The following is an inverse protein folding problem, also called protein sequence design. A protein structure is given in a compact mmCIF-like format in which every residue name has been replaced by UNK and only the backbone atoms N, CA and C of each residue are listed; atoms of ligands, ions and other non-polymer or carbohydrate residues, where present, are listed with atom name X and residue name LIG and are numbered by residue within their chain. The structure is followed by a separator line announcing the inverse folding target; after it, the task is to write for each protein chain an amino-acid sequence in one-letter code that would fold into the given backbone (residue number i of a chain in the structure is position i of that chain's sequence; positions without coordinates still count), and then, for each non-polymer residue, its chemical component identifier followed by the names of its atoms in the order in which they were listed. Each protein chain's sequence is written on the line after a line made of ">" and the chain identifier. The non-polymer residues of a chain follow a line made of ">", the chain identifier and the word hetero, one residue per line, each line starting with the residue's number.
data_IF_495096439251
#
_entry.id   IF_495096439251
#
_cell.length_a   1.000
_cell.length_b   1.000
_cell.length_c   1.000
_cell.angle_alpha   90.00
_cell.angle_beta   90.00
_cell.angle_gamma   90.00
#
_symmetry.space_group_name_H-M   'P 1'
#
loop_
_entity.id
_entity.type
_entity.pdbx_description
1 polymer ?
#
# COMPACT_ATOMS: atom_id res chain seq x y z
N UNK A 1 19.68 12.32 19.32
CA UNK A 1 19.30 11.04 18.99
C UNK A 1 20.40 10.51 17.57
N UNK A 2 21.26 9.26 17.70
CA UNK A 2 21.69 8.67 16.65
C UNK A 2 20.74 8.21 15.90
N UNK A 3 20.36 8.54 14.45
CA UNK A 3 20.08 7.83 13.47
C UNK A 3 20.28 6.48 12.91
N UNK A 4 21.49 6.07 13.14
CA UNK A 4 22.21 4.87 12.34
C UNK A 4 22.71 4.16 13.40
N UNK A 5 22.83 3.02 13.73
CA UNK A 5 23.11 1.71 14.15
C UNK A 5 24.46 0.99 14.60
N UNK A 6 24.52 0.78 12.78
CA UNK A 6 25.91 0.36 12.02
C UNK A 6 25.47 -0.99 12.59
N UNK A 7 24.25 -1.64 12.78
CA UNK A 7 24.42 -3.30 13.03
C UNK A 7 23.18 -4.11 11.64
N UNK A 8 23.86 -3.13 10.57
CA UNK A 8 23.09 -3.89 9.07
C UNK A 8 24.63 -4.11 8.39
N UNK A 9 25.67 -3.34 8.63
CA UNK A 9 26.55 -3.06 7.54
C UNK A 9 27.48 -4.28 7.06
N UNK A 10 26.38 -5.17 7.95
CA UNK A 10 26.91 -7.06 7.00
C UNK A 10 26.12 -7.11 6.32
N UNK A 11 25.04 -6.45 5.58
CA UNK A 11 23.89 -6.80 5.14
C UNK A 11 22.59 -8.08 5.79
N UNK A 12 22.95 -7.92 7.08
CA UNK A 12 21.58 -8.31 7.54
C UNK A 12 20.94 -7.61 8.49
N UNK A 13 19.15 -7.78 9.34
CA UNK A 13 18.60 -6.99 9.90
C UNK A 13 18.13 -7.82 10.64
N UNK A 14 17.07 -7.45 11.44
CA UNK A 14 16.59 -7.75 12.53
C UNK A 14 14.56 -7.50 12.07
N UNK A 15 13.77 -8.70 11.90
CA UNK A 15 12.25 -8.69 11.98
C UNK A 15 11.62 -8.08 13.44
N UNK A 16 10.50 -8.19 12.94
CA UNK A 16 9.98 -7.46 14.31
C UNK A 16 10.03 -9.00 14.83
N UNK A 17 10.80 -9.27 16.60
CA UNK A 17 10.77 -10.18 17.30
C UNK A 17 12.11 -10.63 17.56
N UNK A 18 12.86 -10.00 16.98
CA UNK A 18 13.96 -9.91 16.58
C UNK A 18 15.06 -10.82 15.97
N UNK A 19 14.31 -11.96 15.07
CA UNK A 19 14.63 -12.65 14.30
C UNK A 19 15.99 -11.98 13.22
N UNK A 20 17.40 -12.57 12.97
CA UNK A 20 17.82 -12.25 12.13
C UNK A 20 17.51 -12.74 11.01
N UNK A 21 17.77 -11.63 9.84
CA UNK A 21 17.23 -12.28 8.36
C UNK A 21 18.61 -11.55 7.27
N UNK A 22 18.77 -11.88 6.05
CA UNK A 22 19.66 -11.25 4.92
C UNK A 22 18.64 -10.19 4.99
N UNK A 23 19.26 -8.71 4.01
CA UNK A 23 18.41 -7.63 3.59
C UNK A 23 18.05 -8.35 2.27
N UNK A 24 18.11 -9.39 2.02
CA UNK A 24 17.24 -9.76 0.36
C UNK A 24 16.19 -10.56 0.96
N UNK A 25 16.18 -10.30 2.55
CA UNK A 25 14.92 -11.63 2.86
C UNK A 25 13.10 -10.99 1.94
N UNK A 26 12.65 -11.77 1.70
CA UNK A 26 11.17 -11.30 1.05
C UNK A 26 10.31 -10.40 2.19
N UNK A 27 10.40 -10.87 3.56
CA UNK A 27 9.74 -9.79 4.58
C UNK A 27 10.42 -8.06 4.49
N UNK A 28 11.50 -8.21 3.91
CA UNK A 28 11.95 -6.50 3.50
C UNK A 28 11.19 -6.04 2.63
N UNK A 29 11.17 -6.79 1.06
CA UNK A 29 11.22 -6.46 -0.15
C UNK A 29 9.41 -6.10 0.59
N UNK A 30 8.48 -6.59 0.86
CA UNK A 30 7.67 -6.76 0.92
C UNK A 30 7.30 -4.98 1.16
N UNK A 31 7.71 -4.88 2.82
CA UNK A 31 7.43 -3.78 3.94
C UNK A 31 8.07 -2.81 2.63
N UNK A 32 9.27 -2.83 1.91
CA UNK A 32 10.07 -1.97 1.68
C UNK A 32 9.61 -1.14 0.70
N UNK A 33 9.09 -2.07 0.01
CA UNK A 33 8.08 -1.68 -1.43
C UNK A 33 6.91 -1.25 -0.23
N UNK A 34 5.92 -1.13 0.28
CA UNK A 34 5.25 -0.87 0.57
C UNK A 34 4.97 1.02 1.56
N UNK A 35 6.37 0.64 2.05
CA UNK A 35 7.15 2.21 2.26
C UNK A 35 7.84 2.77 1.08
N UNK A 36 7.77 2.68 0.14
CA UNK A 36 7.79 3.10 -1.35
C UNK A 36 6.72 3.49 -1.90
N UNK A 37 5.19 2.52 -1.72
CA UNK A 37 4.11 3.20 -1.76
C UNK A 37 3.62 4.25 -1.01
N UNK A 38 3.71 4.23 0.13
CA UNK A 38 3.65 5.25 1.42
C UNK A 38 3.84 6.80 0.79
N UNK A 39 5.21 6.66 0.21
CA UNK A 39 5.92 8.12 -0.04
C UNK A 39 5.12 8.31 -1.14
N UNK A 40 4.85 7.67 -2.01
CA UNK A 40 4.41 8.21 -3.72
C UNK A 40 2.98 8.61 -3.50
N UNK A 41 2.21 8.26 -2.23
CA UNK A 41 0.89 8.30 -1.14
C UNK A 41 0.81 10.23 -1.00
N UNK A 42 2.06 10.01 -0.32
CA UNK A 42 2.50 11.80 0.38
C UNK A 42 2.27 12.29 -1.17
N UNK A 43 3.11 12.28 -2.26
CA UNK A 43 3.54 12.74 -3.54
C UNK A 43 1.94 13.15 -4.37
N UNK A 44 1.20 12.26 -4.03
CA UNK A 44 0.38 12.20 -5.20
C UNK A 44 -1.09 12.96 -3.80
N UNK A 45 -1.09 12.59 -2.52
CA UNK A 45 -1.69 13.54 -1.42
C UNK A 45 -1.38 15.50 -2.14
N UNK A 46 -0.14 15.72 -2.21
CA UNK A 46 0.35 17.18 -2.42
C UNK A 46 -0.21 18.02 -3.74
N UNK A 47 -0.99 17.05 -4.59
CA UNK A 47 -1.37 17.06 -5.77
C UNK A 47 -2.81 17.39 -6.27
N UNK A 48 -3.37 16.30 -4.85
CA UNK A 48 -5.03 16.45 -4.69
C UNK A 48 -5.36 17.78 -4.08
N UNK A 49 -6.67 18.53 -5.02
CA UNK A 49 -7.00 20.00 -4.45
C UNK A 49 -8.18 19.37 -3.54
N UNK A 50 -8.71 17.75 -3.27
CA UNK A 50 -9.96 17.54 -2.58
C UNK A 50 -9.70 16.91 -1.13
N UNK A 51 -10.00 18.25 -0.07
CA UNK A 51 -9.41 17.31 1.23
C UNK A 51 -10.35 16.10 1.65
N UNK A 52 -11.90 15.48 0.80
CA UNK A 52 -11.90 14.50 1.25
C UNK A 52 -10.66 12.98 0.88
N UNK A 53 -10.36 13.13 -0.66
CA UNK A 53 -9.56 13.02 -1.24
C UNK A 53 -8.44 12.53 -0.36
N UNK A 54 -7.87 13.42 0.01
CA UNK A 54 -6.29 13.67 0.77
C UNK A 54 -6.40 12.99 2.12
N UNK A 55 -7.88 13.25 3.00
CA UNK A 55 -7.99 12.89 4.21
C UNK A 55 -8.06 11.09 3.88
N UNK A 56 -8.44 9.97 2.78
CA UNK A 56 -8.76 9.75 2.48
C UNK A 56 -7.51 8.54 2.38
N UNK A 57 -6.44 9.68 1.86
CA UNK A 57 -5.20 9.00 1.52
C UNK A 57 -4.10 8.92 2.73
N UNK A 58 -4.66 9.71 3.57
CA UNK A 58 -4.09 9.96 4.81
C UNK A 58 -4.40 8.73 5.98
N UNK A 59 -5.78 8.21 5.98
CA UNK A 59 -6.39 7.11 6.24
C UNK A 59 -5.36 5.57 5.70
N UNK A 60 -5.12 5.74 3.96
CA UNK A 60 -4.50 4.68 3.87
C UNK A 60 -2.72 4.54 4.09
N UNK A 61 -2.52 5.57 4.77
CA UNK A 61 -1.41 5.50 4.91
C UNK A 61 -1.34 5.00 6.13
N UNK A 62 -2.12 5.44 7.36
CA UNK A 62 -2.02 4.67 8.78
C UNK A 62 -2.22 3.27 8.60
N UNK A 63 -3.17 2.91 7.55
CA UNK A 63 -3.35 1.51 7.96
C UNK A 63 -2.43 0.80 7.10
N UNK A 64 -1.63 1.45 5.86
CA UNK A 64 -0.31 0.90 5.45
C UNK A 64 0.71 0.16 6.35
N UNK A 65 0.99 1.11 7.19
CA UNK A 65 1.61 1.21 9.04
C UNK A 65 1.18 -0.12 9.59
N UNK A 66 0.28 -0.35 9.67
CA UNK A 66 0.03 -1.71 10.65
C UNK A 66 0.16 -2.99 9.45
N UNK A 67 -0.24 -2.58 8.16
CA UNK A 67 0.39 -3.84 7.36
C UNK A 67 1.26 -4.35 7.25
N UNK A 68 2.53 -2.62 7.30
CA UNK A 68 3.79 -3.29 7.07
C UNK A 68 4.58 -3.75 8.82
N UNK A 69 3.90 -3.54 9.97
CA UNK A 69 3.74 -4.64 10.66
C UNK A 69 3.50 -6.37 10.79
N UNK A 70 2.55 -6.49 10.09
CA UNK A 70 1.79 -7.34 10.23
C UNK A 70 2.87 -8.44 9.40
N UNK A 71 3.69 -7.74 7.87
CA UNK A 71 4.47 -8.17 6.61
C UNK A 71 5.67 -8.87 7.43
N UNK A 72 6.10 -7.53 8.85
CA UNK A 72 7.11 -7.92 9.16
C UNK A 72 7.44 -9.28 10.40
N UNK A 73 6.24 -9.66 10.61
CA UNK A 73 6.32 -10.98 11.50
C UNK A 73 6.39 -12.31 11.16
N UNK A 74 7.45 -13.03 11.18
CA UNK A 74 8.20 -14.36 11.27
C UNK A 74 7.28 -15.00 11.19
N UNK A 75 5.95 -15.05 12.44
CA UNK A 75 4.71 -15.91 12.62
C UNK A 75 3.61 -16.07 13.16
N UNK A 76 2.98 -16.76 13.30
CA UNK A 76 1.68 -16.45 13.70
C UNK A 76 1.21 -15.78 15.16
N UNK A 77 2.20 -16.16 15.23
CA UNK A 77 2.05 -15.61 17.54
C UNK A 77 2.80 -14.08 17.52
N UNK A 78 3.37 -13.33 16.94
CA UNK A 78 4.38 -12.78 16.35
C UNK A 78 3.01 -11.81 15.97
N UNK A 79 2.96 -12.17 14.73
CA UNK A 79 1.59 -11.32 13.59
C UNK A 79 0.14 -11.31 14.79
N UNK A 80 -0.46 -12.11 15.60
CA UNK A 80 -1.36 -11.36 16.12
C UNK A 80 -1.00 -10.40 17.23
N UNK A 81 -0.62 -10.09 17.27
CA UNK A 81 0.13 -8.48 18.15
C UNK A 81 -0.22 -7.56 17.16
N UNK A 82 0.15 -8.00 16.22
CA UNK A 82 -1.12 -6.27 15.05
C UNK A 82 -2.00 -6.90 13.93
N UNK A 83 -3.12 -6.72 15.13
CA UNK A 83 -3.92 -7.06 14.26
C UNK A 83 -4.35 -5.93 13.44
N UNK A 84 -4.97 -6.64 11.83
CA UNK A 84 -5.70 -6.14 10.86
C UNK A 84 -7.37 -5.79 10.57
N UNK A 85 -7.41 -4.10 10.30
CA UNK A 85 -8.54 -4.83 11.03
C UNK A 85 -9.59 -4.60 9.81
N UNK A 86 -10.51 -5.85 9.49
CA UNK A 86 -11.27 -6.23 8.30
C UNK A 86 -12.02 -5.41 8.10
N UNK A 87 -12.80 -4.09 8.53
CA UNK A 87 -13.73 -3.19 8.61
C UNK A 87 -12.71 -1.87 7.13
N UNK A 88 -11.91 -1.99 7.36
CA UNK A 88 -10.87 -1.18 6.46
C UNK A 88 -11.34 -2.07 4.83
N UNK A 89 -11.03 -3.14 4.91
CA UNK A 89 -11.73 -3.77 3.46
C UNK A 89 -12.92 -3.45 3.04
N UNK A 90 -14.07 -3.40 3.65
CA UNK A 90 -15.56 -2.85 3.22
C UNK A 90 -14.74 -1.36 3.03
N UNK A 91 -14.20 -0.54 3.78
CA UNK A 91 -14.23 0.83 3.78
C UNK A 91 -13.85 1.41 2.65
N UNK A 92 -12.25 0.44 1.80
CA UNK A 92 -11.78 0.26 0.54
C UNK A 92 -12.80 0.68 -0.25
N UNK A 93 -13.53 -0.73 -0.41
CA UNK A 93 -14.81 -1.29 -1.56
C UNK A 93 -15.20 0.32 -1.90
N UNK A 94 -16.27 0.50 -0.58
CA UNK A 94 -16.89 1.33 -0.48
C UNK A 94 -16.51 3.12 -1.28
N UNK A 95 -15.34 3.03 -0.66
CA UNK A 95 -14.49 4.00 -1.85
C UNK A 95 -14.48 3.91 -3.11
N UNK A 96 -13.97 2.71 -3.50
CA UNK A 96 -13.97 2.30 -4.72
C UNK A 96 -15.47 2.03 -5.52
N UNK A 97 -16.45 2.19 -5.21
CA UNK A 97 -17.62 1.80 -5.47
C UNK A 97 -18.57 3.28 -5.92
N UNK A 98 -17.89 4.31 -4.75
CA UNK A 98 -18.53 5.80 -4.64
C UNK A 98 -17.78 6.24 -6.09
N UNK A 99 -16.32 6.34 -6.30
CA UNK A 99 -15.92 6.29 -7.07
C UNK A 99 -16.32 6.38 -8.44
N UNK A 100 -16.30 4.52 -8.76
CA UNK A 100 -16.85 4.66 -9.89
C UNK A 100 -18.27 4.95 -10.27
N UNK A 101 -19.19 4.67 -9.57
CA UNK A 101 -20.70 5.16 -9.68
C UNK A 101 -20.52 6.41 -10.83
N UNK A 102 -20.03 7.42 -10.38
CA UNK A 102 -19.54 8.91 -11.29
C UNK A 102 -18.60 8.86 -12.47
N UNK A 103 -17.90 7.47 -12.83
CA UNK A 103 -17.03 8.03 -13.88
C UNK A 103 -18.06 7.00 -14.84
N UNK A 104 -17.59 7.69 -16.21
CA UNK A 104 -18.40 7.26 -17.21
C UNK A 104 -17.66 5.46 -17.41
N UNK A 105 -18.62 4.91 -18.28
CA UNK A 105 -17.78 3.75 -18.69
C UNK A 105 -16.29 3.88 -19.30
N UNK A 106 -15.60 2.74 -19.62
CA UNK A 106 -14.26 1.77 -19.97
C UNK A 106 -14.69 1.98 -21.24
N UNK A 107 -14.11 2.29 -22.86
CA UNK A 107 -14.05 2.12 -23.40
C UNK A 107 -13.01 1.12 -24.66
N UNK A 108 -11.73 1.89 -24.01
CA UNK A 108 -10.55 1.86 -24.52
C UNK A 108 -9.59 1.70 -23.48
N UNK A 109 -8.24 0.75 -23.66
CA UNK A 109 -7.19 0.91 -22.75
C UNK A 109 -6.77 2.39 -22.51
N UNK A 110 -6.93 2.52 -21.26
CA UNK A 110 -6.10 4.06 -20.90
C UNK A 110 -4.75 4.21 -20.46
N UNK A 111 -4.45 4.68 -20.97
CA UNK A 111 -2.81 5.39 -20.86
C UNK A 111 -2.44 6.26 -19.64
N UNK A 112 -1.61 5.72 -18.77
CA UNK A 112 -1.31 7.14 -18.14
C UNK A 112 -1.01 7.89 -17.83
N UNK A 113 -1.54 8.64 -17.70
CA UNK A 113 -0.19 10.42 -17.49
C UNK A 113 -1.35 11.58 -18.19
N UNK A 114 -2.38 11.26 -18.35
CA UNK A 114 -3.34 12.77 -18.85
C UNK A 114 -3.05 14.05 -18.25
N UNK A 115 -2.80 13.71 -16.37
CA UNK A 115 -2.80 14.93 -15.73
C UNK A 115 -1.46 14.50 -14.42
N UNK A 116 -0.89 15.22 -13.57
CA UNK A 116 0.28 14.83 -12.83
C UNK A 116 -0.52 14.04 -11.64
N UNK A 117 -1.57 14.42 -11.44
CA UNK A 117 -2.01 13.04 -10.43
C UNK A 117 -3.14 12.22 -10.80
N UNK A 118 -3.12 11.84 -12.20
CA UNK A 118 -3.16 11.26 -12.77
C UNK A 118 -2.16 10.06 -12.85
N UNK A 119 -0.80 10.92 -13.31
CA UNK A 119 0.46 9.93 -13.21
C UNK A 119 0.51 9.34 -12.14
N UNK A 120 0.14 10.10 -10.75
CA UNK A 120 0.90 9.45 -9.81
C UNK A 120 -0.13 8.36 -8.82
N UNK A 121 -1.29 8.31 -9.36
CA UNK A 121 -2.17 7.93 -8.77
C UNK A 121 -2.04 6.31 -9.79
N UNK A 122 -1.48 6.32 -10.70
CA UNK A 122 -0.85 5.08 -11.25
C UNK A 122 0.45 4.90 -10.75
N UNK A 123 1.04 5.59 -10.57
CA UNK A 123 2.33 4.94 -9.75
C UNK A 123 1.84 4.35 -8.51
N UNK A 124 1.19 4.93 -7.61
CA UNK A 124 0.76 4.52 -6.85
C UNK A 124 0.15 3.01 -6.98
N UNK A 125 -0.53 2.75 -7.75
CA UNK A 125 -1.29 1.47 -8.05
C UNK A 125 -0.16 0.44 -8.73
N UNK A 126 0.75 0.98 -9.57
CA UNK A 126 1.55 -0.06 -10.42
C UNK A 126 2.53 -0.46 -9.32
N UNK A 127 3.00 0.45 -7.77
CA UNK A 127 3.75 -0.07 -6.94
C UNK A 127 3.10 -0.99 -5.77
N UNK A 128 2.14 -0.49 -5.48
CA UNK A 128 1.01 -1.37 -4.90
C UNK A 128 1.25 -3.02 -5.36
N UNK A 129 0.56 -2.90 -6.59
CA UNK A 129 0.48 -4.35 -7.26
C UNK A 129 2.08 -5.10 -7.55
N UNK A 130 2.96 -4.17 -7.37
CA UNK A 130 4.10 -4.85 -6.96
C UNK A 130 4.54 -5.28 -5.37
N UNK A 131 4.12 -4.92 -4.47
CA UNK A 131 3.86 -5.30 -3.44
C UNK A 131 2.94 -6.22 -2.96
N UNK A 132 1.67 -6.04 -3.44
CA UNK A 132 0.71 -7.71 -3.92
C UNK A 132 1.21 -9.07 -4.05
N UNK A 133 2.14 -8.74 -5.32
CA UNK A 133 3.11 -9.83 -5.98
C UNK A 133 4.35 -10.57 -5.13
N UNK A 134 4.94 -9.30 -4.53
CA UNK A 134 6.01 -9.56 -3.44
C UNK A 134 4.98 -10.72 -2.29
N UNK A 135 3.87 -10.14 -2.12
CA UNK A 135 3.31 -11.22 -0.38
C UNK A 135 2.93 -12.19 -1.22
N UNK A 136 2.64 -12.35 -2.21
CA UNK A 136 2.06 -14.11 -3.07
C UNK A 136 3.32 -14.90 -3.29
N UNK A 137 4.86 -14.24 -3.40
CA UNK A 137 5.78 -15.15 -3.21
C UNK A 137 6.62 -15.47 -2.08
N UNK A 138 5.54 -15.37 -0.74
CA UNK A 138 6.05 -15.99 0.75
C UNK A 138 4.35 -17.26 0.82
N UNK A 139 4.97 -17.81 1.35
CA UNK A 139 4.00 -18.22 2.47
C UNK A 139 3.00 -17.14 3.63
N UNK A 140 1.74 -17.06 2.91
CA UNK A 140 0.90 -15.98 3.87
C UNK A 140 -0.10 -16.66 5.29
N UNK A 141 0.95 -16.15 6.10
CA UNK A 141 0.19 -16.36 7.46
C UNK A 141 -1.32 -16.19 8.10
N UNK A 142 -2.03 -17.05 8.25
CA UNK A 142 -3.40 -16.58 8.57
C UNK A 142 -4.01 -15.10 8.70
N UNK A 143 -2.44 -14.37 10.10
CA UNK A 143 -2.87 -12.91 10.19
C UNK A 143 -2.59 -11.74 9.63
N UNK A 144 -2.18 -12.53 8.15
CA UNK A 144 -1.40 -11.20 7.16
C UNK A 144 -3.06 -11.31 5.91
N UNK A 145 -3.89 -12.91 5.63
CA UNK A 145 -4.83 -12.67 4.71
C UNK A 145 -5.73 -11.38 4.47
N UNK A 146 -6.00 -10.89 5.45
CA UNK A 146 -7.06 -9.86 5.19
C UNK A 146 -6.18 -8.92 4.86
N UNK A 147 -4.63 -8.11 5.37
CA UNK A 147 -3.85 -7.69 4.90
C UNK A 147 -3.73 -7.40 3.48
N UNK A 148 -3.62 -8.97 3.02
CA UNK A 148 -3.50 -9.29 1.45
C UNK A 148 -4.58 -8.92 0.68
N UNK A 149 -5.43 -9.19 1.18
CA UNK A 149 -7.00 -8.60 0.60
C UNK A 149 -7.30 -7.25 0.36
N UNK A 150 -6.38 -6.48 1.48
CA UNK A 150 -6.68 -5.28 1.20
C UNK A 150 -5.93 -4.33 0.49
N UNK A 151 -4.40 -5.03 0.13
CA UNK A 151 -3.26 -4.50 -0.49
C UNK A 151 -4.00 -4.62 -2.27
N UNK A 152 -4.55 -5.83 -2.30
CA UNK A 152 -5.55 -6.14 -3.88
C UNK A 152 -6.45 -4.77 -4.05
N UNK A 153 -7.37 -4.97 -3.24
CA UNK A 153 -8.34 -3.61 -3.18
C UNK A 153 -7.82 -2.34 -3.23
N UNK A 154 -6.07 -1.59 -2.66
CA UNK A 154 -5.47 -0.24 -2.71
C UNK A 154 -5.18 -0.24 -3.99
N UNK A 155 -5.11 -1.43 -4.77
CA UNK A 155 -4.61 -1.11 -6.46
C UNK A 155 -5.22 -0.70 -7.30
N UNK A 156 -6.83 -1.20 -6.92
CA UNK A 156 -8.45 -0.47 -8.14
C UNK A 156 -8.79 0.48 -7.43
N UNK A 157 -8.89 1.14 -5.90
CA UNK A 157 -8.67 2.29 -5.28
C UNK A 157 -7.59 3.50 -6.47
N UNK A 158 -6.72 3.01 -6.30
CA UNK A 158 -5.97 4.24 -7.09
C UNK A 158 -6.26 4.12 -8.30
N UNK A 159 -6.38 2.89 -9.37
CA UNK A 159 -7.13 3.06 -10.56
C UNK A 159 -8.43 4.13 -10.57
N UNK A 160 -9.41 3.90 -9.57
CA UNK A 160 -10.17 5.05 -9.90
C UNK A 160 -9.95 6.32 -9.55
N UNK A 161 -9.42 6.57 -8.53
CA UNK A 161 -8.97 7.84 -8.05
C UNK A 161 -8.10 8.90 -9.38
N UNK A 162 -7.10 8.10 -10.10
CA UNK A 162 -6.42 8.35 -11.16
C UNK A 162 -7.48 8.51 -12.09
N UNK A 163 -8.54 8.44 -12.30
CA UNK A 163 -9.99 8.51 -13.68
C UNK A 163 -10.57 9.70 -13.02
N UNK A 164 -11.00 9.62 -12.08
CA UNK A 164 -11.39 10.58 -10.94
C UNK A 164 -10.95 12.10 -11.41
N UNK A 165 -9.39 11.93 -10.97
CA UNK A 165 -8.49 12.93 -11.59
C UNK A 165 -8.66 13.63 -12.92
N UNK A 166 -8.86 12.70 -13.85
CA UNK A 166 -9.30 13.05 -15.35
C UNK A 166 -10.40 14.02 -15.57
N UNK A 167 -11.62 13.90 -14.68
CA UNK A 167 -12.92 14.78 -14.88
C UNK A 167 -12.30 15.96 -14.71
N UNK A 168 -11.54 16.47 -13.59
CA UNK A 168 -11.37 17.19 -13.05
C UNK A 168 -9.95 18.49 -13.83
N UNK A 169 -10.07 18.11 -15.13
CA UNK A 169 -8.93 18.51 -15.79
C UNK A 169 -8.61 19.80 -17.26
#
# INVERSE_FOLDING_TARGET
>A
MKVYTKTGDKGTTSLIGGKRVEKSDIHLEIYGTLDELSSFIGLLKCELPDEEDAANLDKIQKILTTINFVFACPDEETGRRFQFDIENIKWIENQIDTISSALPPINDFLIPGTNKTNALANVCRTVCRRAERNIYRMEILDCQKDAAIFINRLSDYFFVLGRKAELKS
#
